data_IF_923243589822
#
_entry.id   IF_923243589822
#
_cell.length_a   1.000
_cell.length_b   1.000
_cell.length_c   1.000
_cell.angle_alpha   90.00
_cell.angle_beta   90.00
_cell.angle_gamma   90.00
#
_symmetry.space_group_name_H-M   'P 1'
#
loop_
_entity.id
_entity.type
_entity.pdbx_description
1 polymer ?
#
# COMPACT_ATOMS: atom_id res chain seq x y z
N UNK A 1 32.44 14.66 -0.88
CA UNK A 1 32.20 15.13 0.01
C UNK A 1 30.96 14.24 0.95
N UNK A 2 31.24 14.20 1.91
CA UNK A 2 30.41 12.99 2.78
C UNK A 2 28.52 13.48 2.16
N UNK A 3 27.81 13.11 1.86
CA UNK A 3 26.55 13.33 1.81
C UNK A 3 25.50 13.36 3.75
N UNK A 4 26.14 13.98 3.83
CA UNK A 4 25.09 14.07 5.57
C UNK A 4 23.42 14.12 5.33
N UNK A 5 23.67 12.73 5.39
CA UNK A 5 21.72 12.60 5.86
C UNK A 5 21.42 13.36 7.11
N UNK A 6 20.37 13.84 6.83
CA UNK A 6 19.37 14.99 7.59
C UNK A 6 19.30 14.29 8.95
N UNK A 7 19.73 14.06 9.92
CA UNK A 7 19.50 13.80 10.83
C UNK A 7 18.24 14.53 11.54
N UNK A 8 17.11 14.05 11.47
CA UNK A 8 15.93 14.50 12.11
C UNK A 8 16.08 14.19 13.47
N UNK A 9 15.35 15.23 14.96
CA UNK A 9 15.43 14.39 15.54
C UNK A 9 13.84 13.68 15.82
N UNK A 10 14.17 12.11 16.48
CA UNK A 10 13.10 11.03 16.53
C UNK A 10 12.11 11.98 18.14
N UNK A 11 11.27 12.65 18.75
CA UNK A 11 10.53 13.03 19.48
C UNK A 11 10.52 12.16 20.55
N UNK A 12 11.48 12.24 21.63
CA UNK A 12 11.76 10.92 22.55
C UNK A 12 10.56 11.03 23.81
N UNK A 13 9.60 11.77 23.52
CA UNK A 13 8.61 12.18 25.00
C UNK A 13 7.93 10.84 25.04
N UNK A 14 7.08 10.01 24.78
CA UNK A 14 6.65 9.11 25.24
C UNK A 14 7.04 7.73 25.03
N UNK A 15 6.96 7.07 26.95
CA UNK A 15 7.31 6.05 27.41
C UNK A 15 6.42 5.38 27.35
N UNK A 16 6.47 3.81 26.99
CA UNK A 16 4.68 3.00 26.57
C UNK A 16 5.46 2.07 27.30
N UNK A 17 4.05 1.19 27.42
CA UNK A 17 4.86 -0.30 28.18
C UNK A 17 5.11 -1.18 27.32
N UNK A 18 6.54 -1.67 27.26
CA UNK A 18 6.94 -2.49 26.51
C UNK A 18 5.90 -4.25 26.62
N UNK A 19 5.60 -4.61 25.57
CA UNK A 19 4.93 -5.78 25.64
C UNK A 19 6.07 -6.98 26.72
N UNK A 20 6.24 -7.86 27.43
CA UNK A 20 6.56 -8.96 28.34
C UNK A 20 7.67 -9.48 27.69
N UNK A 21 7.74 -9.48 26.26
CA UNK A 21 8.60 -10.12 25.67
C UNK A 21 8.42 -9.50 23.79
N UNK A 22 9.48 -8.70 23.89
CA UNK A 22 9.35 -8.25 22.09
C UNK A 22 9.69 -9.40 20.91
N UNK A 23 10.47 -10.25 21.50
CA UNK A 23 11.06 -11.12 20.86
C UNK A 23 9.66 -11.61 19.96
N UNK A 24 8.50 -12.54 20.47
CA UNK A 24 7.22 -12.75 20.10
C UNK A 24 6.74 -11.51 19.21
N UNK A 25 6.72 -10.48 19.25
CA UNK A 25 6.61 -9.48 17.83
C UNK A 25 7.28 -9.64 16.77
N UNK A 26 8.46 -9.63 17.07
CA UNK A 26 9.98 -9.96 16.02
C UNK A 26 9.63 -11.31 15.21
N UNK A 27 9.25 -12.24 15.98
CA UNK A 27 8.78 -13.48 15.26
C UNK A 27 7.60 -13.53 14.37
N UNK A 28 6.71 -12.87 15.00
CA UNK A 28 5.44 -12.78 13.80
C UNK A 28 5.47 -12.49 12.79
N UNK A 29 6.53 -10.98 12.68
CA UNK A 29 6.92 -10.12 11.63
C UNK A 29 7.88 -11.03 10.51
N UNK A 30 8.94 -11.66 11.10
CA UNK A 30 10.03 -12.65 10.78
C UNK A 30 8.68 -13.91 9.83
N UNK A 31 7.93 -14.60 10.41
CA UNK A 31 7.39 -15.89 9.92
C UNK A 31 6.56 -15.19 8.46
N UNK A 32 6.09 -13.90 8.64
CA UNK A 32 6.09 -13.17 6.77
C UNK A 32 6.71 -12.56 6.19
N UNK A 33 7.69 -13.21 5.98
CA UNK A 33 9.82 -12.73 5.37
C UNK A 33 9.67 -11.73 5.48
N UNK A 34 9.72 -10.96 7.02
CA UNK A 34 9.69 -9.37 7.28
C UNK A 34 11.06 -9.55 7.89
N UNK A 35 12.13 -8.24 8.02
CA UNK A 35 13.06 -7.61 8.58
C UNK A 35 12.78 -6.76 9.41
N UNK A 36 12.20 -7.32 10.75
CA UNK A 36 11.33 -5.82 11.99
C UNK A 36 12.69 -5.03 12.40
N UNK A 37 13.09 -4.35 11.84
CA UNK A 37 13.50 -3.07 12.07
C UNK A 37 12.65 -1.82 12.64
N UNK A 38 12.75 -0.98 14.24
CA UNK A 38 12.13 -0.39 14.34
C UNK A 38 13.08 1.06 14.77
N UNK A 39 12.32 2.19 14.49
CA UNK A 39 13.40 3.54 14.99
C UNK A 39 12.64 3.72 16.23
N UNK A 40 11.81 3.39 17.12
CA UNK A 40 10.83 3.28 17.45
C UNK A 40 9.42 4.58 17.19
N UNK A 41 8.30 4.68 18.14
CA UNK A 41 7.24 5.25 17.43
C UNK A 41 7.53 6.84 17.03
N UNK A 42 6.55 7.28 15.99
CA UNK A 42 6.62 8.11 15.38
C UNK A 42 7.59 8.83 14.52
N UNK A 43 7.37 8.23 12.92
CA UNK A 43 8.28 8.51 11.83
C UNK A 43 8.24 10.52 11.90
N UNK A 44 9.94 10.34 11.89
CA UNK A 44 10.53 11.74 11.79
C UNK A 44 10.16 12.54 10.33
N UNK A 45 9.86 12.07 9.26
CA UNK A 45 9.53 12.82 8.04
C UNK A 45 8.16 13.61 8.19
N UNK A 46 7.10 12.95 8.95
CA UNK A 46 5.74 13.76 9.52
C UNK A 46 5.22 13.92 8.12
N UNK A 47 5.02 13.02 7.36
CA UNK A 47 3.98 12.68 6.07
C UNK A 47 2.77 12.84 6.32
N UNK A 48 2.02 13.88 6.17
CA UNK A 48 0.84 14.64 6.42
C UNK A 48 -0.47 13.44 5.89
N UNK A 49 -0.17 12.73 4.76
CA UNK A 49 -0.85 11.51 4.11
C UNK A 49 -0.30 10.12 4.48
N UNK A 50 0.28 10.08 5.64
CA UNK A 50 0.77 9.09 6.40
C UNK A 50 -0.30 7.86 6.86
N UNK A 51 -0.32 6.73 6.75
CA UNK A 51 -1.67 5.90 8.06
C UNK A 51 -0.79 5.66 9.08
N UNK A 52 0.27 6.25 9.74
CA UNK A 52 0.42 6.30 10.54
C UNK A 52 -0.34 7.62 11.32
N UNK A 53 -0.64 8.32 11.00
CA UNK A 53 -1.53 9.67 11.69
C UNK A 53 -2.91 9.27 12.29
N UNK A 54 -2.99 7.72 11.89
CA UNK A 54 -4.24 6.97 12.51
C UNK A 54 -3.89 5.33 12.86
N UNK A 55 -3.44 5.12 13.73
CA UNK A 55 -3.68 4.01 14.34
C UNK A 55 -4.98 3.08 15.02
N UNK A 56 -5.86 3.97 15.07
CA UNK A 56 -6.82 3.41 16.03
C UNK A 56 -7.69 2.43 15.53
N UNK A 57 -7.74 2.15 14.19
CA UNK A 57 -8.06 1.13 13.18
C UNK A 57 -7.43 -0.01 13.14
N UNK A 58 -6.25 -0.45 14.16
CA UNK A 58 -5.15 -1.70 13.95
C UNK A 58 -4.97 -1.60 15.25
N UNK A 59 -4.70 -2.86 16.38
CA UNK A 59 -3.57 -2.79 17.23
C UNK A 59 -1.86 -2.81 16.88
N UNK A 60 -1.46 -2.23 17.35
CA UNK A 60 0.24 -2.18 16.96
C UNK A 60 0.88 -2.22 18.13
N UNK A 61 2.09 -3.05 18.32
CA UNK A 61 2.72 -3.17 19.36
C UNK A 61 3.70 -2.50 19.06
N UNK A 62 4.60 -1.83 20.25
CA UNK A 62 5.84 -1.05 20.42
C UNK A 62 7.18 -1.95 21.10
N UNK A 63 7.83 -2.74 20.30
CA UNK A 63 9.13 -3.50 20.38
C UNK A 63 10.24 -2.09 21.13
N UNK A 64 10.17 -0.71 20.75
CA UNK A 64 10.91 0.36 21.05
C UNK A 64 12.07 -0.07 19.93
N UNK A 65 12.90 0.98 19.85
CA UNK A 65 13.60 1.05 18.69
C UNK A 65 14.52 0.08 19.11
N UNK A 66 15.43 -0.52 17.71
CA UNK A 66 15.88 -1.71 17.86
C UNK A 66 17.06 -1.73 18.18
N UNK A 67 17.17 -2.60 19.17
CA UNK A 67 18.84 -2.64 19.48
C UNK A 67 19.86 -3.46 18.71
N UNK A 68 21.19 -3.23 18.81
CA UNK A 68 22.20 -4.78 18.49
C UNK A 68 21.94 -5.58 19.09
N UNK A 69 21.58 -6.25 19.75
CA UNK A 69 20.70 -7.16 20.48
C UNK A 69 19.30 -8.26 19.54
N UNK A 70 18.50 -7.41 19.75
CA UNK A 70 17.20 -7.18 18.50
C UNK A 70 18.17 -7.56 16.98
N UNK A 71 18.84 -7.21 16.74
CA UNK A 71 19.55 -7.58 15.43
C UNK A 71 20.57 -8.61 15.45
N UNK A 72 20.87 -8.75 16.34
CA UNK A 72 21.74 -10.44 16.19
C UNK A 72 21.10 -11.41 16.32
N UNK A 73 19.86 -11.33 17.32
CA UNK A 73 18.79 -12.21 17.29
C UNK A 73 17.68 -12.21 15.28
N UNK A 74 17.18 -11.00 14.99
CA UNK A 74 16.88 -11.22 13.69
C UNK A 74 17.70 -11.54 12.61
N UNK A 75 18.47 -11.51 12.45
CA UNK A 75 19.63 -11.92 11.31
C UNK A 75 20.18 -14.11 11.80
N UNK A 76 20.27 -13.94 13.36
CA UNK A 76 20.04 -15.49 13.62
C UNK A 76 19.16 -16.13 13.02
N UNK A 77 17.90 -15.65 13.27
CA UNK A 77 17.14 -16.39 13.08
C UNK A 77 16.76 -16.36 11.76
N UNK A 78 16.67 -15.23 10.69
CA UNK A 78 16.33 -15.43 9.16
C UNK A 78 17.42 -16.20 8.67
N UNK A 79 18.65 -16.26 9.09
CA UNK A 79 19.55 -16.82 8.44
C UNK A 79 19.44 -18.48 8.43
N UNK A 80 18.84 -18.81 9.44
CA UNK A 80 18.58 -20.53 9.51
C UNK A 80 17.30 -20.83 8.55
N UNK A 81 16.19 -19.64 8.49
CA UNK A 81 15.25 -20.35 7.56
C UNK A 81 16.20 -20.46 5.93
N UNK A 82 15.13 -21.52 5.28
CA UNK A 82 15.99 -22.07 4.06
C UNK A 82 15.39 -21.06 2.78
N UNK A 83 16.56 -21.07 1.99
CA UNK A 83 15.89 -19.61 0.65
C UNK A 83 15.23 -20.31 0.20
N UNK A 84 14.21 -19.74 -0.81
CA UNK A 84 12.81 -20.41 -2.14
C UNK A 84 13.37 -19.09 -2.71
N UNK A 85 12.97 -20.11 -4.11
CA UNK A 85 13.86 -18.90 -5.27
C UNK A 85 12.68 -18.20 -5.48
N UNK A 86 12.76 -16.67 -5.87
CA UNK A 86 12.28 -15.68 -6.23
C UNK A 86 11.91 -15.42 -4.79
N UNK A 87 11.87 -15.19 -3.20
CA UNK A 87 11.22 -15.00 -2.19
C UNK A 87 12.21 -13.80 -1.78
N UNK A 88 11.43 -12.84 -1.83
CA UNK A 88 11.89 -11.47 -1.18
C UNK A 88 11.53 -11.03 0.39
N UNK A 89 12.74 -10.96 1.24
CA UNK A 89 12.41 -10.22 2.52
C UNK A 89 11.48 -8.87 2.72
N UNK A 90 11.03 -8.60 3.09
CA UNK A 90 10.50 -6.91 3.35
C UNK A 90 11.50 -6.47 4.23
N UNK A 91 11.81 -5.37 4.37
CA UNK A 91 13.01 -4.63 5.14
C UNK A 91 11.79 -3.83 5.83
N UNK A 92 11.17 -4.03 6.92
CA UNK A 92 10.32 -3.47 7.97
C UNK A 92 9.70 -4.21 8.23
N UNK A 93 8.67 -3.96 9.74
CA UNK A 93 7.86 -4.72 10.43
C UNK A 93 6.79 -3.87 10.27
N UNK A 94 5.20 -4.21 9.11
CA UNK A 94 4.37 -3.03 9.46
C UNK A 94 3.28 -4.04 9.96
N UNK A 95 2.76 -5.17 9.96
CA UNK A 95 1.70 -5.42 10.36
C UNK A 95 1.30 -5.70 12.25
N UNK A 96 2.29 -6.17 12.85
CA UNK A 96 2.46 -5.64 14.49
C UNK A 96 3.28 -4.91 14.88
N UNK A 97 4.09 -4.07 13.94
CA UNK A 97 4.46 -2.87 14.29
C UNK A 97 4.66 -1.53 13.56
N UNK A 98 4.94 -0.18 14.06
CA UNK A 98 4.97 0.40 13.00
C UNK A 98 5.68 1.03 11.84
N UNK A 99 5.05 1.25 11.21
CA UNK A 99 6.18 1.35 9.92
C UNK A 99 6.72 2.59 9.78
N UNK A 100 7.77 3.10 9.42
CA UNK A 100 9.15 3.92 9.03
C UNK A 100 9.83 4.48 8.40
N UNK A 101 10.38 5.36 8.01
CA UNK A 101 11.35 5.43 6.90
C UNK A 101 12.56 4.74 8.24
N UNK A 102 13.04 3.43 7.68
CA UNK A 102 13.62 2.72 8.62
C UNK A 102 15.14 3.06 8.26
N UNK A 103 15.70 3.89 7.02
CA UNK A 103 17.23 4.27 7.24
C UNK A 103 17.29 5.72 8.09
N UNK A 104 16.28 6.31 8.64
CA UNK A 104 16.24 7.32 10.18
C UNK A 104 17.28 6.15 11.21
N UNK A 105 16.88 4.88 11.16
CA UNK A 105 17.58 4.39 12.34
C UNK A 105 19.15 3.97 11.93
N UNK A 106 20.31 4.65 12.82
CA UNK A 106 22.01 5.26 12.40
C UNK A 106 22.32 4.28 12.34
N UNK A 107 21.70 2.57 12.55
CA UNK A 107 22.43 1.66 12.47
C UNK A 107 22.05 0.95 11.15
N UNK A 108 20.74 1.05 10.36
CA UNK A 108 19.99 0.37 9.10
C UNK A 108 21.28 0.17 8.03
N UNK A 109 22.20 1.33 7.73
CA UNK A 109 22.88 0.85 6.64
C UNK A 109 24.04 -0.20 6.95
N UNK A 110 24.33 0.02 8.01
CA UNK A 110 25.25 -1.34 8.82
C UNK A 110 24.76 -2.40 8.73
N UNK A 111 23.11 -2.81 9.60
CA UNK A 111 22.67 -4.12 9.42
C UNK A 111 21.81 -4.40 8.04
N UNK A 112 21.76 -3.81 7.01
CA UNK A 112 21.43 -3.95 5.64
C UNK A 112 23.09 -4.46 4.97
N UNK A 113 23.75 -3.88 5.40
CA UNK A 113 25.53 -4.79 4.88
C UNK A 113 25.29 -6.22 5.85
N UNK A 114 25.33 -6.17 7.09
CA UNK A 114 25.25 -7.63 7.87
C UNK A 114 24.78 -8.51 7.18
N UNK A 115 22.61 -7.67 6.81
CA UNK A 115 22.51 -9.12 5.94
C UNK A 115 22.55 -9.65 4.84
N UNK A 116 23.02 -8.77 3.59
CA UNK A 116 23.87 -9.31 3.08
C UNK A 116 24.56 -10.28 2.91
N UNK A 117 25.69 -9.43 3.97
CA UNK A 117 27.21 -10.53 3.81
C UNK A 117 27.06 -11.88 4.53
N UNK A 118 26.08 -11.44 5.60
CA UNK A 118 25.52 -12.93 6.47
C UNK A 118 24.42 -14.15 6.06
N UNK A 119 23.44 -13.36 5.09
CA UNK A 119 22.47 -14.29 4.40
C UNK A 119 22.58 -14.37 2.97
N UNK A 120 21.58 -15.66 2.39
CA UNK A 120 21.78 -15.58 1.14
C UNK A 120 20.66 -15.24 0.55
N UNK A 121 19.64 -14.42 1.05
CA UNK A 121 18.25 -14.02 1.27
C UNK A 121 18.34 -12.80 0.23
N UNK A 122 17.31 -12.52 -0.37
CA UNK A 122 16.57 -11.00 -1.38
C UNK A 122 15.98 -10.48 -0.13
N UNK A 123 15.79 -8.92 -0.47
CA UNK A 123 15.18 -8.63 0.30
C UNK A 123 14.34 -7.03 -0.67
N UNK A 124 13.24 -6.34 -0.19
CA UNK A 124 12.47 -5.48 -0.62
C UNK A 124 12.46 -4.23 0.38
N UNK A 125 12.74 -3.13 -0.17
CA UNK A 125 13.16 -2.20 0.96
C UNK A 125 11.21 -1.49 0.07
N UNK A 126 11.19 0.00 1.09
CA UNK A 126 10.38 1.00 0.74
C UNK A 126 11.15 2.20 1.45
N UNK A 127 11.41 2.94 1.14
CA UNK A 127 11.38 4.25 1.76
C UNK A 127 11.35 5.46 0.73
N UNK A 128 11.44 6.81 1.41
CA UNK A 128 11.58 8.19 0.93
C UNK A 128 12.87 8.60 0.32
N UNK A 129 13.73 7.94 0.93
CA UNK A 129 15.27 8.28 0.51
C UNK A 129 16.01 8.85 1.01
N UNK A 130 15.96 8.48 3.09
CA UNK A 130 17.18 8.76 3.61
C UNK A 130 18.45 8.02 3.70
N UNK A 131 19.02 7.40 2.57
CA UNK A 131 19.78 6.28 2.41
C UNK A 131 20.79 7.02 2.67
N UNK A 132 21.88 6.22 2.73
CA UNK A 132 23.74 6.36 2.30
C UNK A 132 24.16 6.25 0.80
N UNK A 133 23.43 7.35 -0.32
CA UNK A 133 23.67 6.89 -1.66
C UNK A 133 25.18 6.47 -2.11
N UNK A 134 25.83 6.84 -1.75
CA UNK A 134 27.70 6.17 -1.77
C UNK A 134 27.63 4.77 -1.06
N UNK A 135 27.26 4.13 -0.19
CA UNK A 135 27.09 3.16 0.34
C UNK A 135 25.96 1.92 -0.16
N UNK A 136 24.61 2.20 -0.38
CA UNK A 136 23.98 1.72 -0.84
C UNK A 136 23.64 1.45 -2.41
N UNK A 137 24.58 2.03 -2.86
CA UNK A 137 24.79 1.97 -4.50
C UNK A 137 26.19 0.37 -4.52
N UNK A 138 27.18 0.50 -3.47
CA UNK A 138 28.49 0.07 -3.36
C UNK A 138 27.68 -1.24 -3.28
N UNK A 139 26.74 -1.16 -2.26
CA UNK A 139 26.11 -2.37 -1.70
C UNK A 139 25.24 -3.40 -2.77
N UNK A 140 24.31 -2.74 -3.84
CA UNK A 140 23.58 -3.18 -4.93
C UNK A 140 24.85 -3.81 -5.74
N UNK A 141 26.47 -3.09 -6.22
CA UNK A 141 26.58 -3.71 -7.00
C UNK A 141 27.72 -5.01 -6.56
N UNK A 142 28.08 -4.82 -5.00
CA UNK A 142 28.63 -5.81 -4.84
C UNK A 142 27.42 -7.25 -4.55
N UNK A 143 26.26 -7.42 -4.21
CA UNK A 143 25.29 -8.21 -4.20
C UNK A 143 24.07 -8.06 -5.16
N UNK A 144 24.34 -8.56 -6.68
CA UNK A 144 23.44 -8.27 -7.79
C UNK A 144 22.58 -8.95 -7.38
N UNK A 145 21.19 -8.06 -7.59
CA UNK A 145 19.90 -8.94 -7.77
C UNK A 145 19.37 -9.07 -6.59
N UNK A 146 20.09 -9.07 -5.06
CA UNK A 146 19.59 -8.91 -4.25
C UNK A 146 18.84 -7.76 -3.41
N UNK A 147 18.76 -6.78 -3.43
CA UNK A 147 18.05 -5.91 -3.16
C UNK A 147 17.18 -5.41 -4.51
N UNK A 148 15.36 -5.08 -3.83
CA UNK A 148 15.23 -4.51 -4.23
C UNK A 148 14.41 -3.41 -3.77
N UNK A 149 14.48 -2.01 -4.32
CA UNK A 149 14.84 -1.13 -3.67
C UNK A 149 13.05 -0.14 -4.12
N UNK A 150 11.91 0.29 -3.93
CA UNK A 150 10.79 1.12 -4.21
C UNK A 150 10.99 2.69 -3.47
N UNK A 151 11.11 3.34 -4.55
CA UNK A 151 11.67 4.82 -3.93
C UNK A 151 10.06 5.54 -3.75
N UNK A 152 9.39 6.34 -2.47
CA UNK A 152 8.34 6.46 -2.46
C UNK A 152 9.09 8.26 -2.53
N UNK A 153 8.89 8.40 -3.91
CA UNK A 153 9.34 9.92 -4.21
C UNK A 153 7.74 10.81 -4.12
N UNK A 154 6.82 10.47 -4.08
CA UNK A 154 5.56 11.19 -3.68
C UNK A 154 5.29 12.37 -4.41
N UNK A 155 5.87 13.72 -4.44
CA UNK A 155 6.27 14.10 -5.80
C UNK A 155 7.81 15.09 -5.39
N UNK A 156 8.06 15.65 -6.59
CA UNK A 156 9.18 16.30 -6.87
C UNK A 156 9.01 18.22 -6.68
N UNK A 157 7.38 18.02 -7.07
CA UNK A 157 6.78 19.40 -6.97
C UNK A 157 6.94 20.41 -5.40
N UNK A 158 7.83 21.41 -5.72
CA UNK A 158 8.56 21.91 -4.48
C UNK A 158 7.30 22.35 -3.23
N UNK A 159 6.37 23.13 -3.67
CA UNK A 159 5.19 23.27 -3.37
C UNK A 159 4.44 22.17 -2.26
N UNK A 160 4.02 21.10 -2.99
CA UNK A 160 3.06 20.19 -2.68
C UNK A 160 3.98 18.96 -1.23
N UNK A 161 5.81 19.41 -1.82
CA UNK A 161 6.38 18.26 -1.61
C UNK A 161 6.29 18.92 -0.20
N UNK A 162 6.87 20.29 0.29
CA UNK A 162 6.84 21.07 1.41
C UNK A 162 5.67 20.67 2.60
N UNK A 163 4.33 21.07 1.84
CA UNK A 163 2.63 20.60 2.60
C UNK A 163 3.42 19.06 2.61
N UNK A 164 3.12 18.26 2.29
CA UNK A 164 3.11 16.82 2.34
C UNK A 164 3.85 16.19 3.00
N UNK A 165 5.32 16.47 2.76
CA UNK A 165 6.47 15.65 3.28
C UNK A 165 7.55 16.49 4.18
N UNK A 166 6.99 17.45 5.15
CA UNK A 166 8.17 18.53 5.69
C UNK A 166 9.17 18.62 5.76
N UNK A 167 9.41 17.33 6.31
CA UNK A 167 10.93 16.65 6.18
C UNK A 167 10.73 15.65 5.47
N UNK A 168 11.00 15.50 4.43
CA UNK A 168 11.48 14.46 3.12
C UNK A 168 12.94 15.11 3.10
N UNK A 169 13.70 14.01 2.35
CA UNK A 169 15.19 14.48 2.04
C UNK A 169 14.50 15.38 0.64
N UNK A 170 15.90 15.94 0.50
CA UNK A 170 16.27 17.50 -0.50
C UNK A 170 15.66 16.53 -2.17
N UNK A 171 15.19 16.84 -2.89
CA UNK A 171 14.76 16.92 -4.50
C UNK A 171 16.24 16.23 -4.78
N UNK A 172 17.41 17.11 -4.74
CA UNK A 172 18.43 16.52 -5.43
C UNK A 172 19.49 15.41 -4.83
N UNK A 173 19.02 14.93 -3.31
CA UNK A 173 19.61 13.81 -2.91
C UNK A 173 18.12 12.64 -3.57
N UNK A 174 17.10 12.91 -3.76
CA UNK A 174 16.52 11.74 -4.36
C UNK A 174 17.04 11.31 -5.83
N UNK A 175 16.96 12.33 -6.69
CA UNK A 175 17.93 12.02 -7.63
C UNK A 175 19.06 11.42 -7.66
N UNK A 176 19.90 11.48 -6.67
CA UNK A 176 21.13 10.64 -6.84
C UNK A 176 21.08 9.35 -5.93
N UNK A 177 19.57 9.08 -5.18
CA UNK A 177 19.13 7.61 -4.79
C UNK A 177 18.41 6.64 -6.59
N UNK A 178 18.02 7.75 -7.18
CA UNK A 178 17.05 7.16 -7.98
C UNK A 178 17.91 6.96 -9.57
N UNK A 179 18.77 7.05 -9.57
CA UNK A 179 20.33 6.99 -10.59
C UNK A 179 20.50 5.57 -9.65
N UNK A 180 20.60 5.07 -8.82
CA UNK A 180 21.12 3.89 -7.94
C UNK A 180 20.69 2.84 -8.95
N UNK A 181 21.42 1.74 -9.07
CA UNK A 181 20.99 0.41 -9.55
C UNK A 181 19.80 -1.22 -8.58
N UNK A 182 19.56 -0.63 -7.76
CA UNK A 182 18.75 -1.00 -7.35
C UNK A 182 17.40 -0.69 -7.07
N UNK A 183 17.22 0.87 -7.78
CA UNK A 183 16.02 1.30 -7.83
C UNK A 183 15.23 0.79 -8.88
N UNK A 184 13.80 -0.26 -8.27
CA UNK A 184 12.80 -0.94 -9.15
C UNK A 184 11.96 -0.69 -9.24
N UNK A 185 11.69 0.23 -8.75
CA UNK A 185 10.18 1.04 -9.34
C UNK A 185 10.57 2.70 -8.16
N UNK A 186 9.62 3.76 -9.10
CA UNK A 186 9.08 4.58 -7.76
C UNK A 186 7.75 5.17 -8.04
N UNK A 187 7.48 5.43 -6.92
CA UNK A 187 5.94 5.80 -6.73
C UNK A 187 5.68 7.65 -6.68
N UNK A 188 4.81 8.11 -7.45
CA UNK A 188 4.70 9.20 -7.51
C UNK A 188 3.02 9.37 -7.59
N UNK A 189 2.66 10.95 -7.01
CA UNK A 189 1.39 10.79 -7.41
C UNK A 189 0.34 12.42 -8.23
N UNK A 190 -0.80 12.24 -8.70
CA UNK A 190 -1.35 13.83 -9.18
C UNK A 190 -1.63 14.27 -7.64
N UNK A 191 -1.55 15.56 -7.97
CA UNK A 191 -2.07 17.03 -6.80
C UNK A 191 -2.57 17.80 -7.18
N UNK A 192 -2.20 18.40 -8.47
CA UNK A 192 -2.62 19.27 -9.57
C UNK A 192 -1.97 19.03 -11.03
N UNK A 193 -2.64 20.10 -11.86
CA UNK A 193 -1.86 20.19 -13.33
C UNK A 193 -0.07 20.06 -12.88
N UNK A 194 0.41 19.40 -13.93
CA UNK A 194 1.51 19.44 -13.91
C UNK A 194 2.55 18.32 -12.82
N UNK A 195 1.83 17.56 -11.58
CA UNK A 195 2.47 17.35 -10.30
C UNK A 195 3.28 16.05 -10.90
N UNK A 196 2.25 15.53 -11.74
CA UNK A 196 2.97 14.17 -12.05
C UNK A 196 3.52 13.25 -12.90
N UNK A 197 2.95 14.65 -13.98
CA UNK A 197 3.62 13.88 -15.59
C UNK A 197 4.84 15.04 -15.63
N UNK A 198 5.43 15.73 -14.97
CA UNK A 198 6.51 16.33 -15.09
C UNK A 198 7.32 15.19 -13.67
N UNK A 199 7.04 14.83 -12.79
CA UNK A 199 7.80 14.36 -12.00
C UNK A 199 7.75 12.74 -13.14
N UNK A 200 7.04 12.14 -13.77
CA UNK A 200 7.43 11.11 -14.29
C UNK A 200 8.51 11.05 -15.78
N UNK A 201 8.55 12.35 -15.97
CA UNK A 201 8.80 12.48 -17.04
C UNK A 201 10.61 12.60 -16.24
N UNK A 202 10.89 13.48 -15.21
CA UNK A 202 12.01 13.98 -14.55
C UNK A 202 12.48 12.59 -14.12
N UNK A 203 11.76 11.35 -13.53
CA UNK A 203 12.44 10.29 -12.91
C UNK A 203 12.68 9.31 -14.23
N UNK A 204 12.09 9.39 -15.31
CA UNK A 204 12.39 8.60 -16.67
C UNK A 204 13.90 9.14 -16.75
N UNK A 205 13.99 10.18 -16.79
CA UNK A 205 15.37 10.87 -17.20
C UNK A 205 16.35 10.44 -16.76
N UNK A 206 16.13 10.53 -15.02
CA UNK A 206 17.67 9.94 -14.22
C UNK A 206 17.79 8.31 -14.51
N UNK A 207 16.61 7.37 -14.59
CA UNK A 207 16.58 6.21 -14.42
C UNK A 207 15.81 6.14 -15.29
N UNK A 208 15.67 5.34 -16.74
CA UNK A 208 14.64 4.67 -17.52
C UNK A 208 14.42 3.34 -17.03
N UNK A 209 15.26 2.12 -16.32
CA UNK A 209 14.70 1.26 -15.85
C UNK A 209 13.84 0.72 -14.79
N UNK A 210 13.43 2.06 -14.13
CA UNK A 210 12.96 2.23 -12.71
C UNK A 210 11.13 1.71 -13.02
N UNK A 211 10.57 0.82 -12.86
CA UNK A 211 8.82 0.32 -12.67
C UNK A 211 8.29 2.10 -12.51
N UNK A 212 7.39 3.03 -13.12
CA UNK A 212 7.13 4.24 -13.08
C UNK A 212 5.50 3.60 -12.19
N UNK A 213 4.97 4.06 -10.98
CA UNK A 213 3.87 3.69 -10.17
C UNK A 213 3.05 5.20 -10.26
N UNK A 214 2.42 5.30 -10.39
CA UNK A 214 1.62 6.66 -10.44
C UNK A 214 -0.06 6.37 -9.64
N UNK A 215 -0.59 7.34 -9.57
CA UNK A 215 -1.83 7.15 -9.36
C UNK A 215 -2.36 8.54 -8.52
N UNK A 216 -3.40 8.36 -7.44
CA UNK A 216 -3.27 8.98 -6.38
C UNK A 216 -3.48 8.49 -4.95
N UNK A 217 -2.67 9.25 -3.71
CA UNK A 217 -3.17 8.98 -2.44
C UNK A 217 -4.73 9.54 -2.19
N UNK A 218 -5.07 8.37 -1.38
CA UNK A 218 -6.40 8.54 -1.04
C UNK A 218 -6.52 8.86 0.51
N UNK A 219 -7.06 10.20 0.81
CA UNK A 219 -7.24 10.34 2.00
C UNK A 219 -8.26 9.39 2.74
N UNK A 220 -7.25 9.63 4.40
CA UNK A 220 -7.79 9.06 5.54
C UNK A 220 -8.33 9.25 6.56
N UNK A 221 -8.78 8.43 7.33
CA UNK A 221 -9.19 9.09 8.68
C UNK A 221 -8.18 9.72 9.78
N UNK A 222 -8.45 10.97 10.56
CA UNK A 222 -7.72 11.77 11.22
C UNK A 222 -6.67 12.95 9.96
N UNK A 223 -6.47 12.49 8.67
CA UNK A 223 -5.67 13.51 8.11
C UNK A 223 -6.39 15.14 8.26
N UNK A 224 -5.75 16.04 8.39
CA UNK A 224 -5.42 17.74 8.27
C UNK A 224 -6.89 18.09 6.86
N UNK A 225 -7.69 18.77 7.02
CA UNK A 225 -8.57 19.37 5.87
C UNK A 225 -8.04 19.25 4.71
N UNK A 226 -6.64 20.75 5.11
CA UNK A 226 -6.19 20.95 3.37
C UNK A 226 -4.82 19.88 3.06
N UNK A 227 -5.00 18.84 3.87
CA UNK A 227 -4.31 17.51 3.18
C UNK A 227 -4.99 16.75 2.31
N UNK A 228 -6.54 16.58 3.25
CA UNK A 228 -7.80 16.00 2.43
C UNK A 228 -7.97 16.60 0.86
N UNK A 229 -8.44 18.18 0.27
CA UNK A 229 -8.11 18.77 -0.03
C UNK A 229 -7.47 18.72 -1.19
N UNK A 230 -6.20 18.95 -0.86
CA UNK A 230 -4.95 18.38 -1.77
C UNK A 230 -5.29 16.99 -2.41
N UNK A 231 -5.50 15.97 -1.61
CA UNK A 231 -5.47 14.82 -2.25
C UNK A 231 -6.99 14.52 -3.21
N UNK A 232 -7.69 14.81 -2.94
CA UNK A 232 -8.98 14.62 -3.56
C UNK A 232 -9.18 15.87 -4.81
N UNK A 233 -8.31 16.55 -4.70
CA UNK A 233 -7.78 17.59 -5.84
C UNK A 233 -7.07 16.85 -6.83
N UNK A 234 -6.46 16.29 -6.17
CA UNK A 234 -5.45 15.38 -6.76
C UNK A 234 -6.10 13.92 -8.08
N UNK A 235 -6.73 13.74 -7.56
CA UNK A 235 -8.10 12.68 -7.98
C UNK A 235 -8.79 13.27 -9.64
N UNK A 236 -8.88 14.67 -9.08
CA UNK A 236 -9.89 15.38 -10.00
C UNK A 236 -8.71 15.45 -11.81
N UNK A 237 -7.25 15.52 -11.37
CA UNK A 237 -6.46 16.07 -12.63
C UNK A 237 -5.66 14.59 -13.02
N UNK A 238 -5.72 13.52 -12.47
CA UNK A 238 -5.71 12.30 -12.73
C UNK A 238 -5.61 11.81 -14.03
N UNK A 239 -6.76 11.67 -14.43
CA UNK A 239 -7.18 11.92 -16.14
C UNK A 239 -6.44 12.37 -17.27
N UNK A 240 -6.14 13.25 -16.92
CA UNK A 240 -5.02 14.52 -17.79
C UNK A 240 -3.60 14.25 -17.07
N UNK A 241 -3.44 14.01 -16.23
CA UNK A 241 -2.40 14.06 -15.92
C UNK A 241 -1.66 12.58 -16.82
N UNK A 242 -2.22 11.57 -16.33
CA UNK A 242 -1.88 9.96 -17.26
C UNK A 242 -1.73 10.36 -18.59
N UNK A 243 -2.87 11.28 -18.99
CA UNK A 243 -2.80 11.37 -20.49
C UNK A 243 -1.19 11.95 -20.99
N UNK A 244 -0.77 13.27 -20.64
CA UNK A 244 0.24 13.45 -20.66
C UNK A 244 1.45 12.25 -20.20
N UNK A 245 1.86 11.61 -19.31
CA UNK A 245 2.41 10.90 -19.03
C UNK A 245 2.79 9.70 -20.53
N UNK A 246 1.44 9.55 -20.72
CA UNK A 246 1.19 8.72 -21.65
C UNK A 246 1.48 8.65 -23.25
N UNK A 247 1.40 10.43 -23.19
CA UNK A 247 1.78 10.80 -24.64
C UNK A 247 3.30 11.05 -24.38
N UNK A 248 3.57 11.67 -23.28
CA UNK A 248 5.15 11.68 -23.09
C UNK A 248 6.13 10.27 -23.62
N UNK A 249 5.37 9.28 -23.83
CA UNK A 249 6.19 8.28 -24.85
C UNK A 249 7.18 7.75 -24.07
N UNK A 250 7.25 7.83 -22.46
CA UNK A 250 8.58 7.56 -22.11
C UNK A 250 9.25 6.00 -22.01
N UNK A 251 10.43 5.77 -21.79
CA UNK A 251 11.44 4.68 -21.82
C UNK A 251 10.94 3.60 -21.47
N UNK A 252 10.54 4.10 -20.19
CA UNK A 252 10.48 3.16 -18.77
C UNK A 252 9.64 1.95 -19.15
N UNK A 253 10.13 0.72 -18.80
CA UNK A 253 9.77 -0.80 -19.12
C UNK A 253 8.07 -0.43 -18.84
N UNK A 254 7.87 -0.20 -17.58
CA UNK A 254 6.73 0.01 -17.36
C UNK A 254 6.22 0.81 -16.41
N UNK A 255 4.92 1.21 -17.06
CA UNK A 255 4.09 2.26 -16.25
C UNK A 255 2.60 2.13 -15.78
N UNK A 256 2.66 1.86 -14.13
CA UNK A 256 1.36 1.15 -13.61
C UNK A 256 0.19 2.07 -12.89
N UNK A 257 -0.90 1.90 -12.71
CA UNK A 257 -1.60 2.62 -11.64
C UNK A 257 -1.94 1.78 -10.82
N UNK A 258 -2.48 2.43 -9.45
CA UNK A 258 -3.17 1.78 -8.71
C UNK A 258 -5.16 2.06 -8.29
N UNK A 259 -5.09 2.71 -9.10
CA UNK A 259 -6.81 3.58 -8.56
C UNK A 259 -7.62 2.06 -8.66
N UNK A 260 -8.35 1.83 -7.26
CA UNK A 260 -9.28 0.80 -7.30
C UNK A 260 -10.44 1.28 -8.14
N UNK A 261 -11.12 1.97 -8.54
CA UNK A 261 -12.30 2.18 -9.62
C UNK A 261 -11.91 1.68 -11.12
N UNK A 262 -10.71 2.35 -11.10
CA UNK A 262 -9.77 1.76 -12.73
C UNK A 262 -9.69 0.28 -12.95
N UNK A 263 -9.51 -0.07 -12.01
CA UNK A 263 -8.90 -1.49 -12.07
C UNK A 263 -10.03 -2.45 -12.28
N UNK A 264 -11.15 -2.33 -11.19
CA UNK A 264 -12.64 -2.92 -10.93
C UNK A 264 -13.17 -2.73 -12.13
N UNK A 265 -13.47 -1.75 -12.81
CA UNK A 265 -13.75 -1.20 -14.25
C UNK A 265 -12.88 -2.26 -15.14
N UNK A 266 -11.86 -1.99 -15.79
CA UNK A 266 -11.32 -2.68 -16.35
C UNK A 266 -11.62 -4.01 -16.14
N UNK A 267 -11.59 -4.74 -15.08
CA UNK A 267 -11.89 -6.44 -14.60
C UNK A 267 -12.77 -6.48 -14.51
N UNK A 268 -14.00 -5.53 -15.55
CA UNK A 268 -15.59 -6.12 -14.92
C UNK A 268 -16.05 -7.07 -15.25
N UNK A 269 -15.53 -7.82 -16.63
CA UNK A 269 -15.96 -9.15 -17.27
C UNK A 269 -15.81 -10.17 -16.57
N UNK A 270 -14.44 -9.98 -15.65
CA UNK A 270 -14.08 -11.05 -14.63
C UNK A 270 -14.85 -11.05 -13.44
N UNK A 271 -15.19 -9.16 -13.09
CA UNK A 271 -15.93 -9.98 -11.88
C UNK A 271 -17.17 -10.38 -11.85
N UNK A 272 -18.02 -10.03 -13.05
CA UNK A 272 -19.09 -10.64 -13.47
C UNK A 272 -19.45 -12.02 -13.28
N UNK A 273 -18.07 -12.60 -14.26
CA UNK A 273 -18.32 -14.28 -14.72
C UNK A 273 -18.25 -14.63 -13.37
N UNK A 274 -17.61 -14.32 -12.29
CA UNK A 274 -17.28 -15.37 -10.99
C UNK A 274 -18.81 -14.82 -10.25
N UNK A 275 -18.97 -13.91 -10.28
CA UNK A 275 -20.30 -13.11 -9.67
C UNK A 275 -21.35 -14.21 -10.00
N UNK A 276 -21.41 -14.55 -11.07
CA UNK A 276 -22.45 -15.37 -12.06
C UNK A 276 -22.69 -16.95 -11.67
N UNK A 277 -21.04 -17.24 -11.43
CA UNK A 277 -20.93 -18.51 -11.02
C UNK A 277 -21.18 -18.98 -9.53
N UNK A 278 -21.11 -18.03 -9.15
CA UNK A 278 -21.62 -18.23 -7.41
C UNK A 278 -23.26 -18.23 -7.47
N UNK A 279 -23.60 -18.39 -8.28
CA UNK A 279 -25.54 -18.61 -8.35
C UNK A 279 -26.25 -17.40 -7.33
N UNK A 280 -26.09 -16.75 -7.35
CA UNK A 280 -26.31 -15.60 -5.85
C UNK A 280 -27.67 -15.37 -6.41
N UNK A 281 -28.88 -15.57 -5.79
CA UNK A 281 -30.09 -14.71 -6.24
C UNK A 281 -30.64 -13.66 -5.58
N UNK A 282 -31.75 -13.41 -5.47
CA UNK A 282 -32.62 -11.65 -4.98
C UNK A 282 -32.58 -12.04 -3.50
N UNK A 283 -32.62 -12.79 -2.92
CA UNK A 283 -32.39 -13.16 -1.28
C UNK A 283 -31.06 -13.09 -0.39
N UNK A 284 -30.02 -12.73 -1.63
CA UNK A 284 -28.73 -13.18 -1.05
C UNK A 284 -28.07 -11.83 -1.03
N UNK A 285 -27.76 -11.35 0.42
CA UNK A 285 -26.80 -9.81 0.57
C UNK A 285 -25.22 -10.56 0.14
N UNK A 286 -24.62 -9.66 -0.41
CA UNK A 286 -23.08 -9.61 -0.90
C UNK A 286 -22.46 -8.36 -0.22
N UNK A 287 -21.55 -8.33 0.42
CA UNK A 287 -20.59 -7.46 0.82
C UNK A 287 -19.55 -7.18 -0.34
N UNK A 288 -19.58 -5.35 -0.16
CA UNK A 288 -18.56 -4.89 -1.07
C UNK A 288 -18.24 -3.94 -0.88
N UNK A 289 -17.18 -3.29 -1.32
CA UNK A 289 -16.74 -1.51 -1.53
C UNK A 289 -17.40 -1.00 -2.64
N UNK A 290 -16.69 0.06 -3.15
CA UNK A 290 -17.81 0.95 -3.51
C UNK A 290 -17.46 0.68 -4.94
N UNK A 291 -15.97 0.40 -5.32
CA UNK A 291 -15.66 0.13 -6.91
C UNK A 291 -16.30 -1.11 -7.48
N UNK A 292 -16.52 -2.39 -6.74
CA UNK A 292 -16.82 -3.31 -7.02
C UNK A 292 -18.69 -3.80 -7.08
N UNK A 293 -19.32 -2.78 -5.86
CA UNK A 293 -20.87 -2.37 -5.90
C UNK A 293 -21.39 -1.61 -7.08
N UNK A 294 -20.27 -0.33 -7.93
CA UNK A 294 -20.66 -0.10 -9.26
C UNK A 294 -20.82 -0.85 -10.01
N UNK A 295 -19.75 -1.56 -10.30
CA UNK A 295 -19.47 -2.54 -11.66
C UNK A 295 -21.00 -4.03 -11.68
N UNK A 296 -21.13 -4.28 -10.26
CA UNK A 296 -22.45 -5.25 -9.83
C UNK A 296 -23.71 -4.37 -10.14
N UNK A 297 -23.83 -3.28 -9.57
CA UNK A 297 -25.06 -2.74 -9.74
C UNK A 297 -25.57 -2.34 -11.40
N UNK A 298 -24.53 -1.76 -12.13
CA UNK A 298 -24.50 -1.37 -13.54
C UNK A 298 -24.78 -2.98 -14.58
N UNK A 299 -24.32 -3.63 -14.23
CA UNK A 299 -24.49 -4.99 -15.17
C UNK A 299 -25.07 -6.29 -14.51
N UNK A 300 -25.73 -5.98 -13.36
CA UNK A 300 -26.38 -7.59 -12.99
C UNK A 300 -27.28 -6.56 -11.82
N UNK A 301 -27.72 -5.51 -12.02
CA UNK A 301 -29.32 -5.01 -11.43
C UNK A 301 -30.07 -6.17 -11.17
N UNK A 302 -30.30 -6.28 -9.61
CA UNK A 302 -31.29 -7.05 -9.44
C UNK A 302 -31.43 -8.75 -9.57
N UNK A 303 -29.56 -8.88 -9.85
CA UNK A 303 -29.66 -10.07 -9.69
C UNK A 303 -29.18 -10.87 -7.99
N UNK A 304 -28.69 -9.68 -7.20
CA UNK A 304 -28.70 -10.32 -5.78
C UNK A 304 -29.36 -8.50 -4.93
N UNK A 305 -28.85 -8.80 -3.64
CA UNK A 305 -29.03 -7.69 -2.76
C UNK A 305 -27.15 -7.18 -2.56
N UNK A 306 -26.71 -6.17 -3.54
CA UNK A 306 -25.59 -5.82 -2.90
C UNK A 306 -25.41 -4.78 -1.94
N UNK A 307 -24.71 -5.46 -0.86
CA UNK A 307 -24.61 -4.29 0.26
C UNK A 307 -23.34 -3.49 0.05
N UNK A 308 -23.50 -2.08 -0.09
CA UNK A 308 -22.51 -1.10 -0.18
C UNK A 308 -21.68 -0.90 0.93
N UNK A 309 -20.72 -1.17 1.26
CA UNK A 309 -20.15 -0.73 2.55
C UNK A 309 -18.56 0.49 2.57
N UNK A 310 -18.91 1.32 2.92
CA UNK A 310 -18.05 2.87 3.03
C UNK A 310 -16.35 2.13 3.79
N UNK A 311 -15.58 2.60 3.36
CA UNK A 311 -14.33 2.02 3.96
C UNK A 311 -14.05 3.14 5.14
N UNK A 312 -15.57 3.17 5.97
CA UNK A 312 -15.60 4.59 7.31
C UNK A 312 -14.30 4.38 8.18
N UNK A 313 -13.75 3.40 8.12
CA UNK A 313 -12.53 2.77 9.52
C UNK A 313 -11.47 3.81 8.57
N UNK A 314 -11.06 3.28 7.42
CA UNK A 314 -10.52 4.35 6.61
C UNK A 314 -10.43 5.64 6.25
N UNK A 315 -11.70 6.52 7.03
CA UNK A 315 -12.21 7.74 6.55
C UNK A 315 -13.18 7.91 5.39
N UNK A 316 -13.48 6.69 4.48
CA UNK A 316 -14.19 6.97 3.58
C UNK A 316 -13.98 6.75 2.08
N UNK A 317 -13.05 7.40 1.91
CA UNK A 317 -12.40 7.61 0.16
C UNK A 317 -11.81 6.76 -0.42
N UNK A 318 -11.63 6.00 0.05
CA UNK A 318 -11.04 4.27 -0.65
C UNK A 318 -12.45 3.73 -1.02
N UNK A 319 -12.38 2.83 -2.41
CA UNK A 319 -13.02 2.54 -3.08
C UNK A 319 -12.75 0.69 -3.29
N UNK A 320 -11.97 0.38 -2.03
CA UNK A 320 -11.18 -1.05 -2.20
C UNK A 320 -11.65 -2.15 -1.48
N UNK A 321 -12.60 -3.24 -1.92
CA UNK A 321 -13.11 -4.78 -1.21
C UNK A 321 -11.60 -4.70 -0.26
N UNK A 322 -10.77 -4.89 -0.43
CA UNK A 322 -9.62 -5.83 0.61
C UNK A 322 -9.45 -4.73 1.53
N UNK A 323 -9.93 -3.53 1.65
CA UNK A 323 -9.71 -2.44 2.71
C UNK A 323 -11.10 -2.73 3.71
N UNK A 324 -11.98 -3.67 3.38
CA UNK A 324 -12.99 -3.47 4.30
C UNK A 324 -12.74 -3.87 5.65
N UNK A 325 -13.71 -3.55 7.05
CA UNK A 325 -12.96 -3.94 7.99
C UNK A 325 -14.54 -4.76 8.68
N UNK A 326 -14.57 -5.41 9.73
CA UNK A 326 -15.65 -5.92 9.64
C UNK A 326 -16.81 -5.30 10.52
N UNK A 327 -15.91 -3.94 11.08
CA UNK A 327 -16.62 -3.18 12.10
C UNK A 327 -16.94 -2.12 10.80
N UNK A 328 -17.08 -1.84 9.81
CA UNK A 328 -17.25 -1.37 8.98
C UNK A 328 -18.90 -1.80 8.27
N UNK A 329 -18.09 -3.21 7.93
CA UNK A 329 -19.53 -3.95 7.46
C UNK A 329 -20.99 -4.36 8.69
N UNK A 330 -20.43 -4.42 9.57
CA UNK A 330 -21.46 -4.33 11.21
C UNK A 330 -22.33 -3.31 11.16
N UNK A 331 -21.74 -2.17 10.58
CA UNK A 331 -22.28 -0.44 11.16
C UNK A 331 -23.63 -0.61 9.70
N UNK A 332 -23.21 -1.77 8.24
CA UNK A 332 -23.80 -1.72 7.46
C UNK A 332 -25.14 -2.42 7.44
N UNK A 333 -24.89 -3.93 8.20
CA UNK A 333 -26.23 -4.95 8.60
C UNK A 333 -27.38 -4.15 9.11
N UNK A 334 -28.66 -4.36 8.56
CA UNK A 334 -29.79 -4.07 9.11
C UNK A 334 -31.01 -5.62 8.75
N UNK A 335 -30.25 -6.33 9.81
CA UNK A 335 -31.64 -7.60 9.68
C UNK A 335 -31.03 -8.41 8.49
N UNK A 336 -30.36 -8.47 8.23
CA UNK A 336 -29.70 -10.02 6.94
C UNK A 336 -29.74 -11.32 7.75
N UNK A 337 -30.36 -12.24 7.10
CA UNK A 337 -30.31 -13.63 7.71
C UNK A 337 -29.15 -14.13 7.51
N UNK A 338 -28.60 -13.99 5.74
CA UNK A 338 -27.62 -14.33 5.61
C UNK A 338 -26.44 -13.31 4.39
N UNK A 339 -25.48 -13.41 5.01
CA UNK A 339 -24.56 -12.59 4.25
C UNK A 339 -23.12 -13.15 3.51
N UNK A 340 -22.89 -12.81 2.53
CA UNK A 340 -22.07 -13.14 1.47
C UNK A 340 -20.41 -11.91 1.84
N UNK A 341 -19.42 -13.03 1.98
CA UNK A 341 -18.22 -12.04 2.58
C UNK A 341 -17.18 -12.12 0.94
N UNK A 342 -16.59 -11.71 -0.14
CA UNK A 342 -15.32 -11.68 -0.81
C UNK A 342 -14.12 -12.26 0.28
N UNK A 343 -13.94 -13.44 -0.22
CA UNK A 343 -12.45 -14.09 0.58
C UNK A 343 -11.62 -13.10 1.05
N UNK A 344 -11.27 -12.06 0.10
CA UNK A 344 -10.11 -10.82 0.04
C UNK A 344 -10.40 -9.76 1.51
N UNK A 345 -11.16 -9.97 2.16
CA UNK A 345 -11.46 -9.54 3.58
C UNK A 345 -10.89 -10.23 4.88
N UNK A 346 -10.88 -10.96 4.34
CA UNK A 346 -10.37 -11.96 5.60
C UNK A 346 -8.96 -12.75 5.11
N UNK A 347 -8.52 -12.13 4.28
CA UNK A 347 -6.93 -12.15 3.56
C UNK A 347 -5.84 -11.33 4.15
N UNK A 348 -6.16 -11.03 5.55
CA UNK A 348 -5.09 -9.90 5.72
C UNK A 348 -4.21 -9.93 6.05
N UNK A 349 -2.96 -9.12 5.85
CA UNK A 349 -1.55 -9.74 6.08
C UNK A 349 -1.54 -9.92 7.56
N UNK A 350 -2.12 -9.50 8.16
CA UNK A 350 -2.13 -10.18 10.04
C UNK A 350 -2.55 -11.65 10.00
N UNK A 351 -3.15 -12.22 8.59
CA UNK A 351 -3.19 -13.82 8.81
C UNK A 351 -4.16 -14.01 8.66
N UNK A 352 -4.55 -15.30 7.72
CA UNK A 352 -6.14 -15.59 7.21
C UNK A 352 -6.87 -15.68 8.44
N UNK A 353 -8.19 -15.35 8.07
CA UNK A 353 -9.26 -15.35 8.70
C UNK A 353 -9.44 -14.16 9.73
N UNK A 354 -9.19 -13.19 9.66
CA UNK A 354 -9.04 -11.68 9.59
C UNK A 354 -9.45 -10.88 9.17
N UNK A 355 -9.94 -9.46 9.33
CA UNK A 355 -9.86 -8.45 8.45
C UNK A 355 -8.32 -7.42 8.56
N UNK A 356 -8.39 -6.31 7.72
CA UNK A 356 -7.15 -5.60 7.98
C UNK A 356 -6.65 -4.75 9.60
N UNK A 357 -7.90 -4.47 10.44
CA UNK A 357 -8.08 -4.06 11.41
C UNK A 357 -7.50 -4.95 12.54
N UNK A 358 -7.55 -6.58 12.17
CA UNK A 358 -7.05 -7.56 12.82
C UNK A 358 -8.20 -8.24 13.76
N UNK A 359 -9.89 -7.81 12.91
CA UNK A 359 -11.19 -9.02 14.22
C UNK A 359 -11.22 -10.04 13.22
N UNK A 360 -11.20 -11.23 14.07
CA UNK A 360 -11.24 -12.19 13.57
C UNK A 360 -12.45 -12.66 12.92
N UNK A 361 -12.74 -13.47 11.79
CA UNK A 361 -13.95 -14.11 11.36
C UNK A 361 -15.25 -14.46 12.74
N UNK A 362 -14.57 -15.32 13.33
CA UNK A 362 -15.74 -15.69 14.48
C UNK A 362 -15.85 -14.70 15.40
N UNK A 363 -15.10 -13.27 15.85
CA UNK A 363 -15.50 -12.15 16.43
C UNK A 363 -16.64 -11.75 15.82
N UNK A 364 -16.66 -11.21 14.26
CA UNK A 364 -17.69 -10.78 13.79
C UNK A 364 -18.95 -11.82 13.70
N UNK A 365 -18.81 -13.07 13.45
CA UNK A 365 -19.74 -13.82 13.03
C UNK A 365 -20.67 -13.72 14.81
N UNK A 366 -20.17 -13.62 16.01
CA UNK A 366 -20.55 -13.06 17.20
C UNK A 366 -21.68 -12.33 17.40
N UNK A 367 -21.17 -11.21 16.53
CA UNK A 367 -21.34 -9.93 16.76
C UNK A 367 -22.56 -9.67 15.27
N UNK A 368 -22.71 -9.99 14.35
CA UNK A 368 -23.17 -9.99 13.21
C UNK A 368 -24.70 -10.37 12.95
N UNK A 369 -24.55 -11.70 14.11
CA UNK A 369 -25.87 -12.54 14.33
C UNK A 369 -26.60 -12.79 13.12
N UNK A 370 -25.76 -12.89 11.85
CA UNK A 370 -26.56 -13.72 10.74
C UNK A 370 -25.34 -14.02 10.34
N UNK A 371 -26.13 -15.60 9.22
CA UNK A 371 -24.73 -16.40 8.58
C UNK A 371 -24.03 -15.83 7.87
N UNK A 372 -22.58 -16.09 8.20
CA UNK A 372 -21.97 -15.52 6.64
C UNK A 372 -21.38 -17.08 6.02
N UNK A 373 -21.50 -16.59 4.48
CA UNK A 373 -20.89 -17.47 3.81
C UNK A 373 -19.63 -16.62 2.75
N UNK A 374 -18.52 -17.46 3.01
CA UNK A 374 -17.17 -17.10 1.98
C UNK A 374 -17.10 -17.34 0.64
N UNK A 375 -16.74 -16.11 -0.02
CA UNK A 375 -16.74 -16.60 -1.39
C UNK A 375 -15.39 -16.74 -1.99
N UNK A 376 -14.80 -17.90 -2.17
CA UNK A 376 -13.69 -18.32 -1.98
C UNK A 376 -12.73 -18.00 -3.24
N UNK A 377 -13.22 -17.85 -4.01
CA UNK A 377 -13.13 -17.46 -5.99
C UNK A 377 -12.52 -15.77 -5.72
N UNK A 378 -12.94 -15.23 -5.01
CA UNK A 378 -12.79 -13.43 -4.41
C UNK A 378 -11.47 -13.37 -3.40
N UNK A 379 -10.28 -13.36 -3.85
CA UNK A 379 -9.40 -13.68 -3.17
C UNK A 379 -8.26 -12.90 -3.41
N UNK A 380 -7.36 -12.11 -2.28
CA UNK A 380 -5.94 -11.37 -2.34
C UNK A 380 -4.74 -11.71 -3.73
N UNK A 381 -4.79 -12.92 -4.08
CA UNK A 381 -4.48 -13.40 -4.92
C UNK A 381 -4.53 -12.95 -6.30
N UNK A 382 -6.24 -13.20 -6.21
CA UNK A 382 -6.52 -13.02 -7.82
C UNK A 382 -6.90 -11.59 -7.93
N UNK A 383 -7.14 -10.54 -7.14
CA UNK A 383 -7.02 -9.15 -7.15
C UNK A 383 -5.64 -8.81 -7.26
N UNK A 384 -4.48 -9.01 -6.86
CA UNK A 384 -2.93 -8.63 -7.30
C UNK A 384 -2.87 -9.23 -8.23
N UNK A 385 -3.21 -10.40 -8.94
CA UNK A 385 -3.34 -10.98 -10.46
C UNK A 385 -3.71 -9.78 -11.88
N UNK A 386 -5.02 -9.34 -10.98
CA UNK A 386 -5.85 -8.51 -12.20
C UNK A 386 -4.59 -7.32 -12.05
N UNK A 387 -4.39 -6.75 -11.13
CA UNK A 387 -3.70 -5.70 -10.59
C UNK A 387 -2.92 -5.79 -11.63
N UNK A 388 -1.80 -6.70 -11.88
CA UNK A 388 -0.60 -6.72 -13.02
C UNK A 388 -0.63 -6.87 -14.18
N UNK A 389 -2.14 -7.36 -14.08
CA UNK A 389 -2.69 -7.62 -15.98
C UNK A 389 -3.02 -6.43 -16.59
N UNK A 390 -3.54 -5.60 -15.97
CA UNK A 390 -4.85 -4.10 -16.20
C UNK A 390 -4.63 -2.65 -15.74
N UNK A 391 -3.89 -3.12 -14.72
CA UNK A 391 -3.13 -1.76 -14.40
C UNK A 391 -2.11 -0.64 -15.25
N UNK A 392 -1.76 -1.49 -16.11
CA UNK A 392 -0.92 -0.60 -17.51
C UNK A 392 -1.55 0.28 -17.60
N UNK A 393 -1.03 1.48 -17.77
CA UNK A 393 -1.11 3.19 -18.00
C UNK A 393 -1.91 3.04 -19.72
N UNK A 394 -1.23 2.40 -20.24
CA UNK A 394 -1.90 2.28 -21.64
C UNK A 394 -3.50 1.77 -21.09
N UNK A 395 -3.63 0.77 -20.47
CA UNK A 395 -5.09 0.36 -20.76
C UNK A 395 -6.20 1.71 -19.91
N UNK A 396 -5.75 1.84 -18.80
CA UNK A 396 -6.15 3.36 -18.19
C UNK A 396 -6.54 4.67 -19.73
N UNK A 397 -5.47 4.51 -20.28
CA UNK A 397 -6.02 5.76 -21.34
C UNK A 397 -6.77 4.77 -22.11
N UNK A 398 -6.69 3.48 -23.26
CA UNK A 398 -7.25 3.15 -24.37
C UNK A 398 -8.37 2.67 -23.73
N UNK A 399 -8.27 1.69 -22.71
CA UNK A 399 -9.28 0.92 -22.06
C UNK A 399 -10.96 1.80 -20.92
N UNK A 400 -10.20 2.41 -20.54
CA UNK A 400 -11.14 3.21 -19.46
C UNK A 400 -11.43 4.79 -19.40
N UNK A 401 -10.07 5.64 -20.07
CA UNK A 401 -10.95 7.11 -20.46
C UNK A 401 -11.56 7.21 -21.37
N UNK A 402 -11.15 5.82 -22.50
CA UNK A 402 -11.60 6.26 -23.54
C UNK A 402 -13.07 5.54 -24.01
N UNK A 403 -13.67 5.12 -22.93
CA UNK A 403 -14.64 4.17 -22.85
C UNK A 403 -15.75 4.87 -22.28
N UNK A 404 -16.88 4.94 -23.14
CA UNK A 404 -18.32 5.67 -22.99
C UNK A 404 -18.68 5.59 -21.31
N UNK A 405 -18.69 4.07 -21.47
CA UNK A 405 -18.87 3.36 -20.16
C UNK A 405 -18.61 3.53 -18.68
N UNK A 406 -17.24 4.07 -18.71
CA UNK A 406 -16.79 3.98 -17.63
C UNK A 406 -17.48 5.66 -16.65
N UNK A 407 -17.85 6.53 -17.93
CA UNK A 407 -18.23 7.62 -17.08
C UNK A 407 -19.54 7.48 -16.47
N UNK A 408 -20.37 6.71 -17.18
CA UNK A 408 -21.67 5.79 -16.73
C UNK A 408 -21.46 5.05 -15.40
N UNK A 409 -20.06 4.24 -15.15
CA UNK A 409 -19.72 3.68 -14.09
C UNK A 409 -19.59 4.45 -12.44
N UNK A 410 -18.81 5.56 -12.96
CA UNK A 410 -18.53 6.76 -12.04
C UNK A 410 -19.65 7.52 -11.21
N UNK A 411 -20.55 7.89 -12.49
CA UNK A 411 -21.69 7.94 -11.82
C UNK A 411 -22.43 7.70 -11.37
N UNK A 412 -22.71 6.46 -11.09
CA UNK A 412 -23.45 5.02 -10.44
C UNK A 412 -23.83 5.44 -8.93
N UNK A 413 -24.80 6.04 -8.50
CA UNK A 413 -24.96 6.52 -6.90
C UNK A 413 -24.53 5.32 -5.69
N UNK A 414 -23.92 5.93 -4.87
CA UNK A 414 -23.51 4.91 -3.77
C UNK A 414 -24.55 5.71 -2.97
N UNK A 415 -25.08 4.35 -2.33
CA UNK A 415 -26.20 4.47 -0.88
C UNK A 415 -25.29 5.12 0.43
N UNK A 416 -25.56 6.11 0.81
CA UNK A 416 -25.09 6.61 2.18
C UNK A 416 -24.71 5.30 3.28
#
# INVERSE_FOLDING_TARGET
>A
MATEIPVIPTDARLTYERPSDPRDVLIKEMEKRKIPISIGKTCPVKCTFCYEIDHGYRKTEEPGKTTQEDWNFILDYISRKPTRPGELWVWGGNEYMEWTDLFLHPKAMEWLEDFLKYTDKSLHMFTVGYVHVPKIHQLAVQYPNRMNFDLSVITLHKDYRKALMPHAPSVSHLMKVLDGPAVTSANFYSFDAHTMSEDATTISRINQNVLLWMGCLTPLKGMEENTVQILRQGKQYLPEEARRVYEAGLPNIQTIHTEPAITAFLNRHKIITLFDLLGLEKRDTVVMAKSVYRILKMYRKNRARFLCVPNATLGGDSDCTILLTFDDILKRLDGEKVVHLPKVVIESPRGNGCDISGVTLDEFEAKARCKVRILHKVNTKLADTKLWQHGYLSHYIRDYLSNPASREFEQIPIAA
#
